data_IF_061646789149
#
_entry.id   IF_061646789149
#
_cell.length_a   1.000
_cell.length_b   1.000
_cell.length_c   1.000
_cell.angle_alpha   90.00
_cell.angle_beta   90.00
_cell.angle_gamma   90.00
#
_symmetry.space_group_name_H-M   'P 1'
#
loop_
_entity.id
_entity.type
_entity.pdbx_description
1 polymer ?
#
# COMPACT_ATOMS: atom_id res chain seq x y z
N UNK A 1 -11.66 11.33 -17.53
CA UNK A 1 -11.11 11.51 -18.08
C UNK A 1 -11.00 12.04 -19.38
N UNK A 2 -11.60 11.75 -20.30
CA UNK A 2 -11.19 13.19 -21.58
C UNK A 2 -11.22 14.01 -21.44
N UNK A 3 -12.05 15.06 -20.48
CA UNK A 3 -11.38 16.06 -20.18
C UNK A 3 -9.72 16.60 -19.76
N UNK A 4 -9.19 16.02 -18.81
CA UNK A 4 -8.11 15.68 -17.92
C UNK A 4 -7.12 15.92 -18.97
N UNK A 5 -7.35 14.29 -19.76
CA UNK A 5 -6.37 13.98 -20.96
C UNK A 5 -6.25 15.02 -21.59
N UNK A 6 -7.26 15.70 -22.11
CA UNK A 6 -7.00 17.50 -23.11
C UNK A 6 -6.40 18.22 -22.69
N UNK A 7 -6.42 18.20 -21.23
CA UNK A 7 -5.64 19.47 -20.49
C UNK A 7 -4.48 19.06 -21.14
N UNK A 8 -3.95 18.03 -20.20
CA UNK A 8 -2.33 17.43 -20.70
C UNK A 8 -1.98 17.35 -21.70
N UNK A 9 -2.47 17.34 -23.11
CA UNK A 9 -1.82 17.61 -23.94
C UNK A 9 -2.04 19.63 -24.25
N UNK A 10 -2.72 20.07 -24.02
CA UNK A 10 -2.61 21.48 -24.04
C UNK A 10 -1.89 22.26 -23.29
N UNK A 11 -1.32 21.73 -22.24
CA UNK A 11 -0.81 22.42 -21.22
C UNK A 11 0.70 21.54 -20.47
N UNK A 12 1.67 22.55 -20.46
CA UNK A 12 3.13 21.77 -20.32
C UNK A 12 3.11 21.11 -18.82
N UNK A 13 2.28 21.52 -17.82
CA UNK A 13 1.67 21.37 -16.23
C UNK A 13 0.26 21.49 -15.99
N UNK A 14 -0.07 20.64 -15.62
CA UNK A 14 -1.60 20.71 -15.06
C UNK A 14 -1.88 20.24 -13.37
N UNK A 15 -2.46 21.34 -12.72
CA UNK A 15 -2.42 21.17 -11.08
C UNK A 15 -3.51 20.81 -10.63
N UNK A 16 -3.96 19.70 -10.10
CA UNK A 16 -5.79 18.91 -9.71
C UNK A 16 -5.50 18.67 -8.37
N UNK A 17 -6.71 19.29 -7.60
CA UNK A 17 -6.57 18.53 -6.17
C UNK A 17 -6.70 17.53 -6.29
N UNK A 18 -6.29 16.61 -4.81
CA UNK A 18 -6.56 15.06 -4.41
C UNK A 18 -7.46 15.05 -3.08
N UNK A 19 -7.57 13.85 -2.62
CA UNK A 19 -8.24 13.48 -1.83
C UNK A 19 -9.92 13.69 -2.02
N UNK A 20 -9.94 14.55 -2.63
CA UNK A 20 -11.24 14.96 -2.75
C UNK A 20 -12.32 14.14 -4.32
N UNK A 21 -13.54 13.20 -3.99
CA UNK A 21 -14.24 12.96 -4.91
C UNK A 21 -15.61 13.43 -5.34
N UNK A 22 -16.51 12.69 -6.01
CA UNK A 22 -17.39 12.84 -6.40
C UNK A 22 -18.26 11.51 -5.67
N UNK A 23 -19.66 11.55 -5.03
CA UNK A 23 -20.46 10.61 -4.66
C UNK A 23 -21.47 10.21 -6.29
N UNK A 24 -22.30 9.02 -6.11
CA UNK A 24 -22.77 8.86 -7.54
C UNK A 24 -24.02 9.86 -7.08
N UNK A 25 -24.78 10.25 -5.30
CA UNK A 25 -25.70 11.23 -5.36
C UNK A 25 -25.33 12.91 -5.69
N UNK A 26 -24.53 12.97 -6.37
CA UNK A 26 -23.46 14.42 -6.75
C UNK A 26 -23.06 15.06 -5.76
N UNK A 27 -22.71 15.12 -4.14
CA UNK A 27 -22.47 15.23 -3.30
C UNK A 27 -21.14 15.37 -3.77
N UNK A 28 -19.74 15.90 -2.48
CA UNK A 28 -18.75 15.85 -2.37
C UNK A 28 -18.23 14.94 -1.43
N UNK A 29 -17.14 14.16 -2.06
CA UNK A 29 -16.79 12.88 -0.97
C UNK A 29 -15.39 12.88 -0.90
N UNK A 30 -15.03 12.37 0.33
CA UNK A 30 -13.59 12.25 0.44
C UNK A 30 -13.06 10.73 0.50
N UNK A 31 -12.01 10.37 -0.28
CA UNK A 31 -11.29 9.12 -0.69
C UNK A 31 -11.10 8.65 0.56
N UNK A 32 -10.67 9.02 2.02
CA UNK A 32 -10.33 8.77 2.89
C UNK A 32 -8.94 8.13 2.99
N UNK A 33 -8.36 7.62 3.93
CA UNK A 33 -7.02 7.16 4.46
C UNK A 33 -5.96 7.21 3.23
N UNK A 34 -5.05 8.13 2.73
CA UNK A 34 -4.04 8.54 2.19
C UNK A 34 -4.68 8.76 0.88
N UNK A 35 -6.11 9.25 0.42
CA UNK A 35 -7.01 9.79 -0.51
C UNK A 35 -6.40 10.52 -1.38
N UNK A 36 -5.17 11.28 -0.62
CA UNK A 36 -4.66 12.16 -2.02
C UNK A 36 -3.29 11.19 -3.04
N UNK A 37 -2.52 9.87 -2.03
CA UNK A 37 -2.03 9.33 -3.11
C UNK A 37 -2.82 8.12 -3.79
N UNK A 38 -3.89 7.98 -3.76
CA UNK A 38 -4.97 7.35 -4.40
C UNK A 38 -5.81 8.25 -5.15
N UNK A 39 -6.12 9.74 -5.18
CA UNK A 39 -6.04 10.37 -6.55
C UNK A 39 -5.07 10.55 -7.63
N UNK A 40 -3.77 10.51 -7.16
CA UNK A 40 -2.57 10.15 -7.82
C UNK A 40 -2.60 9.22 -8.88
N UNK A 41 -2.75 7.57 -8.10
CA UNK A 41 -2.65 6.70 -8.73
C UNK A 41 -4.26 6.37 -9.50
N UNK A 42 -5.44 6.80 -9.50
CA UNK A 42 -6.24 7.20 -10.62
C UNK A 42 -6.21 7.94 -11.37
N UNK A 43 -5.54 9.40 -11.28
CA UNK A 43 -4.87 10.24 -12.49
C UNK A 43 -3.95 9.71 -13.33
N UNK A 44 -3.35 9.12 -12.86
CA UNK A 44 -2.15 8.60 -13.33
C UNK A 44 -2.75 7.82 -14.35
N UNK A 45 -3.44 6.53 -13.82
CA UNK A 45 -4.45 5.99 -14.62
C UNK A 45 -5.16 6.68 -15.91
N UNK A 46 -5.79 7.62 -15.37
CA UNK A 46 -6.75 8.06 -16.07
C UNK A 46 -6.13 8.55 -17.27
N UNK A 47 -5.25 9.08 -17.39
CA UNK A 47 -4.56 10.16 -18.43
C UNK A 47 -3.18 8.94 -19.09
N UNK A 48 -3.17 8.02 -18.64
CA UNK A 48 -2.16 7.13 -19.22
C UNK A 48 -0.59 6.88 -19.16
N UNK A 49 -0.70 7.48 -17.77
CA UNK A 49 1.03 8.35 -17.40
C UNK A 49 2.17 7.60 -17.50
N UNK A 50 3.17 7.79 -17.90
CA UNK A 50 4.26 6.58 -18.03
C UNK A 50 4.71 6.15 -16.82
N UNK A 51 4.62 7.09 -15.56
CA UNK A 51 4.65 6.88 -13.75
C UNK A 51 4.21 7.70 -13.20
N UNK A 52 4.21 7.33 -12.04
CA UNK A 52 3.86 8.05 -10.73
C UNK A 52 4.91 8.48 -9.75
N UNK A 53 4.68 9.58 -9.04
CA UNK A 53 5.91 10.00 -7.87
C UNK A 53 5.17 10.48 -6.67
N UNK A 54 5.18 9.64 -5.75
CA UNK A 54 4.69 9.97 -4.34
C UNK A 54 5.64 10.66 -3.80
N UNK A 55 5.35 12.36 -3.32
CA UNK A 55 6.77 12.72 -2.67
C UNK A 55 5.85 12.51 -1.35
N UNK A 56 7.13 12.04 0.18
CA UNK A 56 6.73 12.07 1.51
C UNK A 56 7.85 12.55 2.06
N UNK A 57 7.81 12.65 2.96
CA UNK A 57 8.68 13.45 4.18
C UNK A 57 9.38 11.96 4.81
N UNK A 58 9.73 10.71 3.97
CA UNK A 58 10.77 9.90 4.33
C UNK A 58 10.71 9.15 2.96
N UNK A 59 12.43 8.70 2.85
CA UNK A 59 12.99 8.28 1.60
C UNK A 59 12.68 7.59 0.87
N UNK A 60 11.65 6.28 1.30
CA UNK A 60 10.98 5.84 0.58
C UNK A 60 10.28 4.60 1.39
N UNK A 61 10.17 3.41 1.08
CA UNK A 61 10.22 2.23 1.52
C UNK A 61 11.73 1.94 2.68
N UNK A 62 11.37 1.36 3.64
CA UNK A 62 12.57 1.04 4.35
C UNK A 62 12.78 -0.03 4.83
N UNK A 63 13.67 -0.85 4.64
CA UNK A 63 13.51 -2.53 5.26
C UNK A 63 13.50 -2.51 6.94
N UNK A 64 13.35 -1.36 7.21
CA UNK A 64 12.31 -1.67 9.02
C UNK A 64 11.80 -0.26 9.37
N UNK A 65 10.99 -0.19 10.39
CA UNK A 65 10.48 1.11 11.09
C UNK A 65 11.86 1.46 11.13
N UNK A 66 12.32 2.67 11.13
CA UNK A 66 13.90 4.10 11.91
C UNK A 66 13.57 4.30 13.31
N UNK A 67 12.23 3.87 13.77
CA UNK A 67 11.82 4.13 15.29
C UNK A 67 12.16 2.89 16.22
N UNK A 68 12.14 1.74 15.12
CA UNK A 68 12.81 0.53 16.16
C UNK A 68 14.51 0.10 15.62
N UNK A 69 14.52 0.74 14.51
CA UNK A 69 16.06 0.08 14.14
C UNK A 69 16.78 1.49 13.12
N UNK A 70 17.23 2.27 13.84
CA UNK A 70 17.96 3.42 13.62
C UNK A 70 18.61 3.26 12.49
N UNK A 71 19.40 2.12 11.69
CA UNK A 71 20.62 1.77 10.84
C UNK A 71 19.17 0.83 9.52
N UNK A 72 17.66 1.15 9.73
CA UNK A 72 17.32 0.89 8.75
C UNK A 72 17.49 1.69 7.18
N UNK A 73 17.90 1.14 6.14
CA UNK A 73 17.78 1.57 4.90
C UNK A 73 16.95 1.75 4.13
N UNK A 74 16.75 2.82 3.18
CA UNK A 74 15.78 2.30 2.50
C UNK A 74 15.87 1.17 1.16
N UNK A 75 14.65 0.87 0.77
CA UNK A 75 14.94 -0.23 -0.20
C UNK A 75 14.73 0.27 -1.35
N UNK A 76 15.78 0.06 -2.71
CA UNK A 76 15.84 0.97 -3.72
C UNK A 76 14.69 0.55 -4.75
N UNK A 77 14.33 -0.78 -4.97
CA UNK A 77 13.38 -1.64 -5.71
C UNK A 77 12.40 -2.91 -5.23
N UNK A 78 11.38 -2.20 -4.94
CA UNK A 78 10.27 -3.36 -4.69
C UNK A 78 9.40 -3.70 -5.25
N UNK A 79 9.08 -4.78 -5.58
CA UNK A 79 8.18 -5.59 -6.47
C UNK A 79 6.56 -5.17 -5.94
N UNK A 80 5.54 -5.44 -7.22
CA UNK A 80 4.05 -4.56 -6.64
C UNK A 80 3.45 -5.25 -5.42
N UNK A 81 3.60 -7.08 -5.98
CA UNK A 81 3.09 -7.51 -5.34
C UNK A 81 3.52 -7.81 -3.44
N UNK A 82 5.51 -7.38 -3.20
CA UNK A 82 5.57 -6.94 -2.14
C UNK A 82 5.23 -6.12 -1.74
N UNK A 83 4.82 -4.92 -2.54
CA UNK A 83 4.17 -3.61 -1.76
C UNK A 83 3.20 -3.66 -1.09
N UNK A 84 2.20 -4.39 -1.84
CA UNK A 84 1.13 -4.83 -0.98
C UNK A 84 1.03 -5.19 0.25
N UNK A 85 2.21 -6.45 -0.08
CA UNK A 85 2.33 -7.20 1.24
C UNK A 85 2.15 -6.83 2.37
N UNK A 86 3.92 -5.95 2.05
CA UNK A 86 3.93 -5.31 3.22
C UNK A 86 3.17 -3.97 3.72
N UNK A 87 2.42 -3.40 3.06
CA UNK A 87 1.45 -2.11 3.16
C UNK A 87 0.52 -2.51 3.95
N UNK A 88 -0.17 -4.00 3.61
CA UNK A 88 -0.98 -4.98 4.05
C UNK A 88 -1.02 -4.87 5.98
N UNK A 89 0.67 -6.02 5.89
CA UNK A 89 1.17 -6.04 7.53
C UNK A 89 1.49 -4.29 8.24
N UNK A 90 1.68 -3.68 7.62
CA UNK A 90 1.72 -2.63 8.14
C UNK A 90 2.86 -1.43 8.04
N UNK A 91 3.56 -1.61 6.64
CA UNK A 91 4.57 -0.50 6.46
C UNK A 91 3.45 0.94 5.88
N UNK A 92 3.65 1.58 6.33
CA UNK A 92 2.71 2.76 6.74
C UNK A 92 2.82 3.94 5.44
N UNK A 93 4.00 3.62 4.45
CA UNK A 93 4.35 4.64 4.21
C UNK A 93 3.34 4.98 2.48
N UNK A 94 3.33 3.76 2.06
CA UNK A 94 2.22 3.88 1.27
C UNK A 94 0.97 2.63 1.30
N UNK A 95 -0.42 2.80 1.26
CA UNK A 95 -1.78 1.94 0.95
C UNK A 95 -1.71 1.07 0.22
N UNK A 96 -2.42 0.12 0.28
CA UNK A 96 -2.57 -0.69 -0.85
C UNK A 96 -3.47 -0.13 -1.82
N UNK A 97 -4.77 0.75 -1.31
CA UNK A 97 -5.48 0.88 -2.57
C UNK A 97 -5.09 2.01 -3.73
N UNK A 98 -3.90 2.42 -3.48
CA UNK A 98 -2.60 3.53 -4.03
C UNK A 98 -1.97 2.41 -5.03
N UNK A 99 -1.18 1.68 -4.65
CA UNK A 99 -0.80 0.63 -5.35
C UNK A 99 -1.35 -0.02 -6.52
N UNK A 100 -2.59 -1.01 -5.77
CA UNK A 100 -3.59 -1.53 -6.72
C UNK A 100 -3.38 -1.26 -8.15
N UNK A 101 -4.34 -0.05 -8.50
CA UNK A 101 -4.58 0.06 -9.68
C UNK A 101 -3.65 0.52 -10.75
N UNK A 102 -2.10 0.92 -10.18
CA UNK A 102 -0.97 0.84 -10.61
C UNK A 102 -0.40 -0.63 -11.44
N UNK A 103 -0.40 -1.40 -10.47
CA UNK A 103 -0.10 -3.26 -10.66
C UNK A 103 -0.91 -3.19 -12.18
N UNK A 104 -2.60 -3.03 -11.32
CA UNK A 104 -3.37 -3.62 -12.60
C UNK A 104 -2.80 -2.68 -14.20
N UNK A 105 -2.05 -2.08 -13.70
CA UNK A 105 -1.64 -1.21 -15.28
C UNK A 105 -0.15 -1.43 -15.80
N UNK A 106 0.41 -2.09 -15.11
CA UNK A 106 1.88 -2.27 -14.94
C UNK A 106 2.22 -0.62 -15.27
N UNK A 107 2.18 0.39 -14.12
CA UNK A 107 2.46 2.02 -13.91
C UNK A 107 3.81 1.49 -12.76
N UNK A 108 4.75 2.28 -12.69
CA UNK A 108 5.69 2.25 -12.17
C UNK A 108 5.59 3.74 -11.40
N UNK A 109 5.80 2.98 -9.88
CA UNK A 109 4.85 3.78 -8.63
C UNK A 109 6.67 4.35 -8.03
N UNK A 110 7.01 5.47 -7.73
CA UNK A 110 8.42 6.26 -7.01
C UNK A 110 7.89 6.57 -5.35
N UNK A 111 8.53 6.48 -4.69
CA UNK A 111 8.26 7.34 -3.34
C UNK A 111 9.73 8.26 -3.41
N UNK A 112 9.55 9.52 -2.62
CA UNK A 112 10.79 9.96 -3.11
C UNK A 112 10.31 10.82 -2.07
N UNK A 113 11.47 11.70 -1.29
CA UNK A 113 11.55 12.59 -0.40
C UNK A 113 11.01 13.77 -0.81
N UNK A 114 10.35 14.57 -0.27
CA UNK A 114 10.59 16.23 -1.03
C UNK A 114 11.51 17.07 -0.15
N UNK A 115 11.83 16.53 1.35
CA UNK A 115 13.17 17.05 2.06
C UNK A 115 14.56 16.93 1.51
N UNK A 116 14.65 16.03 0.40
CA UNK A 116 16.01 15.39 -0.05
C UNK A 116 15.27 14.85 -1.42
N UNK A 117 14.74 15.51 -1.89
CA UNK A 117 14.46 15.07 -3.28
C UNK A 117 15.69 14.48 -4.22
N UNK A 118 16.91 14.40 -4.52
CA UNK A 118 18.05 14.00 -5.01
C UNK A 118 18.77 12.73 -4.09
N UNK A 119 17.85 12.53 -3.10
CA UNK A 119 18.32 11.68 -1.79
C UNK A 119 17.79 10.32 -2.59
N UNK A 120 17.83 8.74 -1.22
CA UNK A 120 17.52 7.69 -1.77
C UNK A 120 16.02 7.56 -2.16
N UNK A 121 15.76 6.80 -3.06
CA UNK A 121 14.46 6.43 -3.41
C UNK A 121 13.34 5.47 -3.34
N UNK A 122 12.26 4.70 -3.57
CA UNK A 122 11.96 3.01 -4.02
C UNK A 122 11.40 3.20 -5.09
N UNK A 123 11.76 2.57 -5.87
CA UNK A 123 11.23 2.43 -6.99
C UNK A 123 10.02 0.76 -7.17
N UNK A 124 8.46 1.05 -7.09
CA UNK A 124 7.49 -0.30 -6.97
C UNK A 124 7.26 -0.26 -8.79
N UNK A 125 7.55 -1.36 -9.13
CA UNK A 125 7.51 -1.83 -10.38
C UNK A 125 6.83 -3.14 -10.59
N UNK A 126 6.85 -4.04 -11.53
CA UNK A 126 7.00 -5.63 -11.98
C UNK A 126 8.15 -5.71 -12.46
N UNK A 127 8.92 -6.78 -11.32
CA UNK A 127 10.77 -7.39 -11.01
C UNK A 127 10.34 -8.82 -11.16
N UNK A 128 9.77 -9.33 -12.62
CA UNK A 128 10.14 -11.12 -12.27
C UNK A 128 11.06 -11.54 -11.92
N UNK A 129 11.56 -12.22 -10.61
CA UNK A 129 12.14 -12.79 -10.45
C UNK A 129 13.48 -11.91 -9.57
N UNK A 130 12.86 -10.83 -8.97
CA UNK A 130 13.70 -9.61 -8.34
C UNK A 130 13.70 -10.67 -6.62
N UNK A 131 14.66 -11.05 -6.28
CA UNK A 131 15.78 -11.39 -4.78
C UNK A 131 16.06 -10.43 -4.64
N UNK A 132 14.98 -9.75 -3.22
CA UNK A 132 15.39 -8.62 -2.36
C UNK A 132 16.58 -8.79 -1.64
N UNK A 133 17.82 -8.14 -1.82
CA UNK A 133 18.87 -8.01 -1.57
C UNK A 133 19.09 -7.72 0.30
N UNK A 134 17.87 -7.54 0.88
CA UNK A 134 18.13 -7.13 2.42
C UNK A 134 16.34 -7.92 2.56
N UNK A 135 16.54 -8.51 3.62
CA UNK A 135 15.28 -8.83 4.76
C UNK A 135 14.89 -7.49 5.08
N UNK A 136 12.97 -7.29 4.99
CA UNK A 136 11.90 -6.83 5.16
C UNK A 136 11.62 -6.93 6.66
N UNK A 137 11.45 -5.81 7.73
CA UNK A 137 10.88 -6.25 8.96
C UNK A 137 9.75 -5.57 9.02
N UNK A 138 8.53 -5.91 9.72
CA UNK A 138 7.73 -5.05 9.87
C UNK A 138 7.55 -5.51 11.76
N UNK A 139 7.16 -4.44 12.47
CA UNK A 139 6.81 -4.69 13.74
C UNK A 139 5.82 -3.41 13.88
N UNK A 140 4.97 -4.87 14.54
CA UNK A 140 3.44 -4.33 15.22
C UNK A 140 3.16 -4.40 16.53
N UNK A 141 3.36 -3.17 17.33
CA UNK A 141 2.72 -3.76 18.69
C UNK A 141 1.05 -3.93 18.91
N UNK A 142 1.02 -4.24 20.01
CA UNK A 142 -0.09 -4.70 20.58
C UNK A 142 -0.71 -5.82 19.91
N UNK A 143 0.18 -7.20 19.47
CA UNK A 143 -0.21 -8.32 19.08
C UNK A 143 -1.03 -9.49 20.20
N UNK A 144 -1.56 -10.02 20.10
CA UNK A 144 -1.74 -11.49 20.74
C UNK A 144 -1.57 -12.67 20.00
N UNK A 145 -1.13 -13.45 20.63
CA UNK A 145 -0.44 -14.69 19.70
C UNK A 145 -1.56 -15.36 20.05
N UNK A 146 -2.36 -16.22 19.52
CA UNK A 146 -3.51 -17.41 19.99
C UNK A 146 -3.28 -18.48 19.64
N UNK A 147 -3.11 -19.94 19.85
CA UNK A 147 -3.21 -21.13 19.88
C UNK A 147 -4.32 -21.75 19.53
N UNK A 148 -4.72 -22.33 18.77
CA UNK A 148 -6.18 -22.57 18.80
C UNK A 148 -6.06 -24.64 17.88
N UNK A 149 -5.99 -25.48 18.90
CA UNK A 149 -6.34 -27.13 18.48
C UNK A 149 -7.56 -27.57 19.11
N UNK A 150 -7.61 -28.55 18.33
CA UNK A 150 -8.80 -29.62 18.35
C UNK A 150 -8.69 -30.51 19.65
N UNK A 151 -9.41 -30.95 20.82
CA UNK A 151 -9.50 -31.50 21.93
C UNK A 151 -9.04 -32.90 22.00
N UNK A 152 -9.12 -33.23 20.91
CA UNK A 152 -8.77 -34.51 20.25
C UNK A 152 -7.34 -34.72 19.67
N UNK A 153 -6.91 -33.40 19.21
CA UNK A 153 -6.03 -33.74 18.35
C UNK A 153 -6.02 -33.68 16.86
N UNK A 154 -7.13 -33.69 16.80
CA UNK A 154 -7.62 -34.02 15.40
C UNK A 154 -7.03 -32.74 14.11
N UNK A 155 -7.44 -32.89 13.08
CA UNK A 155 -6.93 -31.53 12.21
C UNK A 155 -8.38 -30.80 12.01
N UNK A 156 -7.70 -29.33 12.49
CA UNK A 156 -8.58 -28.73 12.00
C UNK A 156 -9.85 -28.50 10.66
N UNK A 157 -11.13 -28.82 10.57
CA UNK A 157 -11.93 -28.89 9.35
C UNK A 157 -12.30 -27.55 9.55
N UNK A 158 -13.01 -27.30 8.37
CA UNK A 158 -13.10 -26.13 7.55
C UNK A 158 -14.90 -25.37 8.72
N UNK A 159 -15.44 -26.17 9.36
CA UNK A 159 -16.66 -26.01 10.26
C UNK A 159 -16.04 -25.35 11.89
N UNK A 160 -15.01 -26.00 11.95
CA UNK A 160 -13.99 -25.47 13.07
C UNK A 160 -14.17 -24.37 12.70
N UNK A 161 -12.96 -23.63 11.39
CA UNK A 161 -13.08 -22.52 11.70
C UNK A 161 -13.42 -21.55 11.30
N UNK A 162 -14.88 -21.74 10.52
CA UNK A 162 -15.62 -21.26 10.76
C UNK A 162 -16.32 -20.63 12.02
N UNK A 163 -16.57 -21.74 12.83
CA UNK A 163 -17.17 -21.51 14.19
C UNK A 163 -16.17 -20.61 15.15
N UNK A 164 -14.67 -20.46 14.84
CA UNK A 164 -13.31 -19.88 15.32
C UNK A 164 -13.90 -18.25 14.84
N UNK A 165 -14.08 -18.33 13.74
CA UNK A 165 -13.94 -16.87 12.98
C UNK A 165 -15.33 -16.26 12.97
N UNK A 166 -16.72 -16.88 13.69
CA UNK A 166 -17.66 -16.06 14.36
C UNK A 166 -17.37 -16.04 15.32
N UNK A 167 -16.58 -16.75 16.54
CA UNK A 167 -16.56 -16.02 17.54
C UNK A 167 -15.59 -15.02 17.92
N UNK A 168 -14.26 -14.79 17.25
CA UNK A 168 -13.78 -13.87 16.73
C UNK A 168 -14.38 -12.71 16.44
N UNK A 169 -14.82 -12.69 15.24
CA UNK A 169 -15.99 -11.19 14.87
C UNK A 169 -17.06 -10.73 16.25
N UNK A 170 -17.79 -11.82 16.77
CA UNK A 170 -18.60 -11.50 17.86
C UNK A 170 -17.83 -11.02 19.04
N UNK A 171 -16.77 -10.96 18.95
CA UNK A 171 -15.49 -10.72 20.01
C UNK A 171 -15.01 -9.57 19.71
N UNK A 172 -15.27 -8.91 18.69
CA UNK A 172 -14.82 -7.37 17.92
C UNK A 172 -13.14 -8.01 17.97
N UNK A 173 -12.18 -9.05 17.17
CA UNK A 173 -11.07 -9.52 17.57
C UNK A 173 -10.65 -9.56 15.93
N UNK A 174 -9.77 -9.02 15.47
CA UNK A 174 -9.46 -9.21 13.74
C UNK A 174 -8.16 -9.87 13.82
N UNK A 175 -8.36 -10.55 13.09
CA UNK A 175 -7.39 -11.79 12.58
C UNK A 175 -6.41 -11.17 11.61
N UNK A 176 -5.18 -10.79 11.78
CA UNK A 176 -4.10 -10.29 11.41
C UNK A 176 -3.02 -11.42 10.47
N UNK A 177 -3.24 -11.95 11.29
CA UNK A 177 -2.22 -13.15 10.25
C UNK A 177 -3.11 -14.64 11.04
N UNK A 178 -2.71 -15.84 10.07
CA UNK A 178 -2.68 -17.36 10.50
C UNK A 178 -1.81 -17.91 9.79
N UNK A 179 -1.61 -18.78 10.57
CA UNK A 179 -0.02 -19.88 10.18
C UNK A 179 -0.97 -21.70 10.40
#
# INVERSE_FOLDING_TARGET
GASLRSACVSARVVVTQGFIGRHASGRTATLGREGSDYSAALLAVAVGAESVTIWKDVPGMMNADPKWHPEAQTVPRVDHAEALELSYYGASVIHPRTVKPLQQRGLPLWIRSFLAPEGPATLIDDFPGLVPDQAMFIWRDDQVWVEVATADQSFLAEDHLKDLFSALDRAGVHVRMMQ
#
